data_IF_632977856313
#
_entry.id   IF_632977856313
#
_cell.length_a   1.000
_cell.length_b   1.000
_cell.length_c   1.000
_cell.angle_alpha   90.00
_cell.angle_beta   90.00
_cell.angle_gamma   90.00
#
_symmetry.space_group_name_H-M   'P 1'
#
loop_
_entity.id
_entity.type
_entity.pdbx_description
1 polymer ?
#
# COMPACT_ATOMS: atom_id res chain seq x y z
N UNK A 1 43.69 -14.68 5.08
CA UNK A 1 42.56 -14.08 5.99
C UNK A 1 42.48 -12.58 5.62
N UNK A 2 41.24 -12.57 5.05
CA UNK A 2 40.07 -11.03 5.15
C UNK A 2 38.95 -11.36 3.52
N UNK A 3 38.27 -12.30 4.06
CA UNK A 3 36.57 -12.38 3.20
C UNK A 3 36.08 -11.03 3.86
N UNK A 4 35.99 -9.91 3.05
CA UNK A 4 35.87 -9.16 2.90
C UNK A 4 33.90 -9.13 3.20
N UNK A 5 33.75 -9.41 4.66
CA UNK A 5 32.28 -9.35 4.83
C UNK A 5 31.36 -7.88 3.92
N UNK A 6 30.75 -8.78 2.66
CA UNK A 6 30.30 -7.63 2.04
C UNK A 6 28.49 -7.46 2.38
N UNK A 7 28.38 -6.16 3.41
CA UNK A 7 27.15 -6.10 3.77
C UNK A 7 26.08 -5.36 3.19
N UNK A 8 25.78 -5.88 1.53
CA UNK A 8 24.90 -5.51 0.78
C UNK A 8 23.65 -6.29 1.17
N UNK A 9 23.11 -6.57 2.49
CA UNK A 9 22.26 -7.09 2.95
C UNK A 9 20.88 -5.98 3.84
N UNK A 10 21.15 -5.16 4.04
CA UNK A 10 20.38 -4.20 4.46
C UNK A 10 19.50 -3.21 2.90
N UNK A 11 19.99 -2.56 2.17
CA UNK A 11 20.13 -1.86 0.78
C UNK A 11 18.74 -2.45 0.22
N UNK A 12 19.22 -4.03 0.00
CA UNK A 12 18.02 -5.30 -1.34
C UNK A 12 16.25 -5.33 -0.03
N UNK A 13 16.46 -5.15 1.12
CA UNK A 13 15.37 -5.33 2.11
C UNK A 13 14.73 -4.25 1.81
N UNK A 14 15.74 -3.13 1.48
CA UNK A 14 14.66 -1.32 1.71
C UNK A 14 14.14 -1.41 -0.19
N UNK A 15 15.02 -1.80 -1.03
CA UNK A 15 14.72 -1.47 -2.13
C UNK A 15 13.45 -2.36 -2.61
N UNK A 16 13.70 -2.82 -1.93
CA UNK A 16 12.10 -4.08 -1.83
C UNK A 16 10.78 -3.85 -1.51
N UNK A 17 11.22 -3.46 -0.38
CA UNK A 17 10.28 -2.79 0.76
C UNK A 17 9.40 -1.50 -0.10
N UNK A 18 10.59 -0.51 -0.48
CA UNK A 18 10.14 0.65 -1.18
C UNK A 18 9.33 0.47 -2.45
N UNK A 19 9.58 -0.55 -3.26
CA UNK A 19 9.17 -0.89 -4.31
C UNK A 19 7.93 -1.68 -4.28
N UNK A 20 7.40 -2.24 -3.32
CA UNK A 20 6.48 -2.90 -2.97
C UNK A 20 5.30 -2.25 -1.98
N UNK A 21 5.99 -0.85 -1.70
CA UNK A 21 4.85 0.35 -1.14
C UNK A 21 4.40 0.98 -2.44
N UNK A 22 5.23 1.50 -3.25
CA UNK A 22 4.87 2.18 -4.43
C UNK A 22 4.21 1.93 -5.25
N UNK A 23 4.33 0.65 -5.65
CA UNK A 23 3.08 -0.04 -6.61
C UNK A 23 2.75 -1.77 -6.01
N UNK A 24 1.34 -1.56 -5.71
CA UNK A 24 0.83 -2.75 -4.78
C UNK A 24 1.29 -3.96 -5.64
N UNK A 25 1.94 -4.70 -4.47
CA UNK A 25 1.90 -6.12 -4.61
C UNK A 25 2.85 -6.32 -5.66
N UNK A 26 4.07 -5.26 -6.12
CA UNK A 26 5.63 -5.60 -7.08
C UNK A 26 6.71 -5.97 -6.01
N UNK A 27 6.25 -6.20 -4.75
CA UNK A 27 7.50 -6.41 -4.06
C UNK A 27 7.37 -8.60 -3.97
N UNK A 28 6.20 -9.26 -4.24
CA UNK A 28 5.85 -10.53 -4.48
C UNK A 28 6.45 -10.94 -5.53
N UNK A 29 6.28 -9.88 -6.49
CA UNK A 29 6.52 -10.31 -8.13
C UNK A 29 7.84 -10.37 -8.19
N UNK A 30 8.91 -9.16 -7.21
CA UNK A 30 10.49 -9.04 -7.37
C UNK A 30 11.26 -10.26 -6.38
N UNK A 31 10.39 -10.96 -5.38
CA UNK A 31 10.48 -12.09 -5.02
C UNK A 31 10.34 -13.55 -5.66
N UNK A 32 9.89 -13.39 -7.06
CA UNK A 32 9.58 -14.58 -7.87
C UNK A 32 8.37 -14.97 -7.27
N UNK A 33 7.39 -14.72 -6.61
CA UNK A 33 6.49 -14.98 -6.01
C UNK A 33 4.91 -14.50 -6.95
N UNK A 34 4.86 -14.98 -8.02
CA UNK A 34 4.09 -13.80 -9.07
C UNK A 34 3.04 -14.64 -8.58
N UNK A 35 2.25 -16.02 -8.38
CA UNK A 35 0.19 -16.09 -8.06
C UNK A 35 -0.14 -15.23 -7.10
N UNK A 36 0.95 -14.87 -6.00
CA UNK A 36 0.79 -14.06 -4.73
C UNK A 36 0.88 -12.62 -4.95
N UNK A 37 1.91 -12.24 -5.99
CA UNK A 37 1.55 -11.10 -6.81
C UNK A 37 0.48 -10.47 -7.10
N UNK A 38 0.30 -11.33 -8.14
CA UNK A 38 -0.87 -10.90 -8.95
C UNK A 38 -2.46 -11.04 -7.99
N UNK A 39 -2.56 -11.87 -7.03
CA UNK A 39 -3.67 -12.29 -6.08
C UNK A 39 -3.87 -10.91 -5.34
N UNK A 40 -2.44 -10.49 -4.92
CA UNK A 40 -2.87 -9.10 -4.02
C UNK A 40 -3.16 -8.12 -4.69
N UNK A 41 -2.45 -7.55 -6.12
CA UNK A 41 -2.59 -6.67 -6.96
C UNK A 41 -3.92 -6.55 -7.11
N UNK A 42 -4.65 -7.69 -7.74
CA UNK A 42 -5.96 -7.78 -8.04
C UNK A 42 -7.29 -7.10 -6.47
N UNK A 43 -6.71 -7.92 -5.39
CA UNK A 43 -7.75 -7.42 -4.38
C UNK A 43 -7.49 -5.95 -3.97
N UNK A 44 -6.20 -5.91 -4.22
CA UNK A 44 -6.05 -4.14 -3.74
C UNK A 44 -6.70 -3.12 -4.98
N UNK A 45 -6.18 -3.53 -6.06
CA UNK A 45 -6.66 -2.59 -7.14
C UNK A 45 -8.41 -2.68 -7.05
N UNK A 46 -9.06 -3.83 -7.02
CA UNK A 46 -10.92 -3.98 -6.93
C UNK A 46 -10.94 -3.19 -5.63
N UNK A 47 -10.26 -3.49 -4.47
CA UNK A 47 -10.82 -2.54 -3.41
C UNK A 47 -10.98 -0.99 -3.34
N UNK A 48 -9.57 -0.79 -3.83
CA UNK A 48 -9.29 0.51 -4.14
C UNK A 48 -10.34 1.13 -5.16
N UNK A 49 -10.10 0.48 -6.34
CA UNK A 49 -11.49 1.20 -7.01
C UNK A 49 -13.10 0.99 -6.96
N UNK A 50 -13.21 -0.40 -6.10
CA UNK A 50 -14.99 -0.23 -5.55
C UNK A 50 -14.75 1.45 -4.43
N UNK A 51 -13.75 1.67 -3.38
CA UNK A 51 -13.83 2.45 -2.36
C UNK A 51 -13.71 3.81 -3.63
N UNK A 52 -13.10 3.88 -4.78
CA UNK A 52 -13.22 5.12 -5.48
C UNK A 52 -15.17 5.18 -5.87
N UNK A 53 -15.02 4.15 -6.64
CA UNK A 53 -16.63 4.20 -7.52
C UNK A 53 -17.79 4.57 -6.34
N UNK A 54 -17.27 3.86 -5.18
CA UNK A 54 -18.39 4.32 -3.90
C UNK A 54 -18.61 5.97 -3.39
N UNK A 55 -17.42 6.37 -4.01
CA UNK A 55 -17.20 8.03 -3.96
C UNK A 55 -16.76 8.05 -1.93
N UNK A 56 -15.70 7.10 -1.55
CA UNK A 56 -15.19 7.51 -0.60
C UNK A 56 -14.69 8.26 0.03
N UNK A 57 -14.03 8.48 0.87
CA UNK A 57 -13.30 9.88 0.99
C UNK A 57 -11.82 9.38 1.30
N UNK A 58 -10.92 9.98 0.19
CA UNK A 58 -9.45 9.90 0.23
C UNK A 58 -9.08 11.18 1.18
N UNK A 59 -8.66 10.55 2.09
CA UNK A 59 -8.27 11.38 3.21
C UNK A 59 -7.30 12.06 2.93
N UNK A 60 -7.44 13.64 3.41
CA UNK A 60 -5.99 14.52 3.94
C UNK A 60 -6.33 14.99 5.16
N UNK A 61 -4.47 15.52 5.70
CA UNK A 61 -4.62 16.05 6.76
C UNK A 61 -5.61 17.45 6.78
N UNK A 62 -5.71 17.83 7.66
CA UNK A 62 -7.13 18.56 8.09
C UNK A 62 -6.56 18.73 9.77
N UNK A 63 -6.15 20.33 10.03
CA UNK A 63 -5.95 21.05 10.85
C UNK A 63 -7.38 20.87 11.93
N UNK A 64 -6.48 20.67 13.30
CA UNK A 64 -7.44 20.15 14.35
C UNK A 64 -7.85 19.14 14.14
N UNK A 65 -8.04 17.94 13.45
CA UNK A 65 -8.67 16.46 13.31
C UNK A 65 -7.30 15.97 13.25
N UNK A 66 -6.83 15.35 15.05
CA UNK A 66 -5.80 14.46 14.16
C UNK A 66 -5.65 12.76 13.85
N UNK A 67 -7.50 12.36 13.75
CA UNK A 67 -7.56 11.09 13.22
C UNK A 67 -7.43 11.25 11.59
N UNK A 68 -7.81 12.68 11.21
CA UNK A 68 -7.41 12.62 9.28
C UNK A 68 -6.14 12.60 9.37
N UNK A 69 -4.76 12.82 10.04
CA UNK A 69 -3.41 12.82 10.10
C UNK A 69 -3.32 11.09 9.75
N UNK A 70 -3.57 10.33 10.91
CA UNK A 70 -3.82 8.57 10.67
C UNK A 70 -4.57 8.68 9.27
N UNK A 71 -5.34 8.96 9.54
CA UNK A 71 -6.35 8.20 8.24
C UNK A 71 -5.54 8.41 6.83
N UNK A 72 -4.88 10.01 6.57
CA UNK A 72 -4.43 10.07 5.96
C UNK A 72 -3.38 9.00 5.38
N UNK A 73 -2.39 8.82 6.72
CA UNK A 73 -1.16 7.86 6.30
C UNK A 73 -1.82 6.20 6.16
N UNK A 74 -2.58 5.97 6.44
CA UNK A 74 -2.96 4.79 5.90
C UNK A 74 -3.67 4.56 4.56
N UNK A 75 -4.53 5.72 4.23
CA UNK A 75 -4.83 5.92 2.42
C UNK A 75 -3.59 6.18 2.01
N UNK A 76 -2.56 6.86 2.04
CA UNK A 76 -1.00 6.74 1.37
C UNK A 76 -0.61 5.04 1.25
N UNK A 77 -0.88 4.55 2.60
CA UNK A 77 -0.38 2.76 2.26
C UNK A 77 -0.66 2.19 1.00
N UNK A 78 -1.42 2.78 0.48
CA UNK A 78 -1.97 1.65 -1.41
C UNK A 78 -0.62 2.22 -2.32
N UNK A 79 0.15 3.07 -1.34
CA UNK A 79 0.98 3.62 -2.63
C UNK A 79 0.83 4.50 -4.00
N UNK A 80 1.49 4.61 -5.28
CA UNK A 80 0.88 5.19 -6.40
C UNK A 80 -0.42 5.54 -6.69
N UNK A 81 -1.35 4.62 -6.53
CA UNK A 81 -2.68 4.95 -7.13
C UNK A 81 -3.53 6.32 -5.80
N UNK A 82 -2.88 5.82 -4.91
CA UNK A 82 -3.06 7.09 -3.52
C UNK A 82 -3.17 8.34 -4.37
N UNK A 83 -1.68 8.82 -4.90
CA UNK A 83 -1.11 10.14 -5.48
C UNK A 83 -1.78 10.33 -6.55
N UNK A 84 -1.71 9.19 -7.13
CA UNK A 84 -3.03 9.38 -8.61
C UNK A 84 -4.21 9.97 -8.39
N UNK A 85 -4.71 8.95 -7.74
CA UNK A 85 -6.47 9.47 -7.16
C UNK A 85 -6.38 11.10 -7.09
N UNK A 86 -5.28 11.28 -6.11
CA UNK A 86 -5.20 12.71 -4.98
C UNK A 86 -4.99 13.82 -5.74
N UNK A 87 -3.63 13.69 -6.11
CA UNK A 87 -3.00 14.74 -6.69
C UNK A 87 -3.25 14.83 -8.63
N UNK A 88 -3.67 13.54 -9.27
CA UNK A 88 -3.94 13.66 -10.48
C UNK A 88 -5.14 14.00 -10.82
N UNK A 89 -5.84 13.06 -10.08
CA UNK A 89 -7.31 13.46 -10.54
C UNK A 89 -8.04 14.18 -9.87
N UNK A 90 -7.61 14.49 -8.74
CA UNK A 90 -8.35 15.69 -7.32
C UNK A 90 -9.37 14.77 -6.73
N UNK A 91 -9.44 13.57 -6.84
CA UNK A 91 -10.30 12.68 -6.35
C UNK A 91 -10.32 12.88 -4.76
N UNK A 92 -11.80 13.40 -4.14
CA UNK A 92 -11.96 13.82 -2.75
C UNK A 92 -12.91 12.76 -2.32
N UNK A 93 -13.69 11.74 -2.96
CA UNK A 93 -15.05 11.66 -2.53
C UNK A 93 -16.34 12.85 -2.01
N UNK A 94 -17.30 12.03 -2.46
CA UNK A 94 -18.38 12.49 -1.94
C UNK A 94 -19.36 12.17 -0.84
N UNK A 95 -19.52 13.49 0.37
CA UNK A 95 -19.98 12.49 1.31
C UNK A 95 -21.74 12.76 1.30
N UNK A 96 -22.21 13.08 0.22
CA UNK A 96 -23.70 12.84 0.16
C UNK A 96 -24.23 11.76 -0.64
N UNK A 97 -22.79 10.43 -1.25
CA UNK A 97 -23.33 9.54 -1.46
C UNK A 97 -23.62 8.09 -1.27
N UNK A 98 -24.35 7.88 -1.03
CA UNK A 98 -25.62 6.39 -0.16
C UNK A 98 -23.97 5.68 0.09
N UNK A 99 -23.14 5.92 -0.63
CA UNK A 99 -21.75 4.57 -0.49
C UNK A 99 -20.86 5.09 -0.04
N UNK A 100 -20.87 6.34 0.71
CA UNK A 100 -19.60 7.39 0.63
C UNK A 100 -18.72 6.37 2.17
N UNK A 101 -19.66 6.18 3.61
CA UNK A 101 -18.87 5.40 4.15
C UNK A 101 -18.37 4.17 3.76
N UNK A 102 -18.65 3.37 3.64
CA UNK A 102 -18.15 2.24 2.72
C UNK A 102 -17.18 1.69 2.04
N UNK A 103 -17.50 3.05 0.88
CA UNK A 103 -16.15 3.26 -0.22
C UNK A 103 -14.49 3.76 0.79
N UNK A 104 -14.80 4.89 2.22
CA UNK A 104 -13.96 5.01 2.67
C UNK A 104 -13.18 3.80 3.62
N UNK A 105 -14.19 3.21 4.01
CA UNK A 105 -13.18 2.02 4.76
C UNK A 105 -12.62 0.76 3.73
N UNK A 106 -13.38 0.63 2.34
CA UNK A 106 -12.31 0.05 1.04
C UNK A 106 -11.23 1.05 0.94
N UNK A 107 -11.49 2.11 0.97
CA UNK A 107 -9.78 3.03 0.28
C UNK A 107 -8.84 2.84 1.37
N UNK A 108 -9.48 2.60 2.67
CA UNK A 108 -8.36 2.82 3.99
C UNK A 108 -8.19 0.99 4.04
N UNK A 109 -8.92 0.53 3.84
CA UNK A 109 -8.56 -1.20 3.98
C UNK A 109 -7.44 -1.74 2.89
N UNK A 110 -7.36 -1.02 1.61
CA UNK A 110 -6.94 -0.72 0.42
C UNK A 110 -5.12 -0.62 0.80
N UNK A 111 -5.15 0.64 1.91
CA UNK A 111 -3.98 0.91 2.04
C UNK A 111 -2.73 0.30 3.12
N UNK A 112 -4.29 -0.13 4.09
CA UNK A 112 -3.51 -0.68 5.47
C UNK A 112 -2.95 -2.12 4.71
N UNK A 113 -4.20 -2.67 3.80
CA UNK A 113 -3.09 -4.24 3.51
C UNK A 113 -2.13 -3.53 2.67
N UNK A 114 -1.62 -2.69 2.21
CA UNK A 114 -0.57 -2.48 1.35
C UNK A 114 0.62 -2.58 2.09
N UNK A 115 0.37 -1.85 3.25
CA UNK A 115 1.66 -1.59 4.65
C UNK A 115 1.83 -3.15 4.80
N UNK A 116 0.54 -4.12 5.34
CA UNK A 116 0.70 -5.04 5.85
C UNK A 116 1.67 -5.97 4.52
N UNK A 117 1.28 -6.01 3.41
CA UNK A 117 2.12 -6.56 2.36
C UNK A 117 3.53 -6.22 1.96
N UNK A 118 3.79 -4.94 2.32
CA UNK A 118 5.39 -3.91 2.45
C UNK A 118 6.36 -4.89 3.46
N UNK A 119 5.35 -4.98 4.85
CA UNK A 119 5.91 -5.23 5.50
C UNK A 119 6.60 -7.12 5.53
N UNK A 120 5.25 -7.76 5.54
CA UNK A 120 5.79 -9.37 4.78
C UNK A 120 7.04 -9.46 3.37
N UNK A 121 6.67 -8.45 2.55
CA UNK A 121 7.67 -8.53 1.88
C UNK A 121 9.63 -8.14 2.17
N UNK A 122 9.36 -7.34 3.29
CA UNK A 122 10.45 -6.84 4.15
C UNK A 122 10.95 -8.14 4.93
N UNK A 123 9.67 -8.48 5.56
CA UNK A 123 10.25 -10.30 6.38
C UNK A 123 10.77 -11.02 5.54
N UNK A 124 10.14 -10.61 4.28
CA UNK A 124 11.03 -12.32 3.27
C UNK A 124 12.48 -11.88 3.10
N UNK A 125 12.52 -10.63 2.78
CA UNK A 125 13.71 -10.20 2.72
C UNK A 125 14.76 -10.08 3.16
N UNK A 126 14.06 -10.74 4.20
CA UNK A 126 15.32 -10.72 5.52
C UNK A 126 15.58 -12.16 5.97
N UNK A 127 14.91 -13.15 5.59
CA UNK A 127 14.80 -14.33 5.26
C UNK A 127 14.50 -14.47 7.05
N UNK A 128 13.23 -14.02 7.55
CA UNK A 128 12.85 -14.34 9.21
C UNK A 128 11.57 -15.10 8.85
N UNK A 129 10.80 -15.39 7.42
CA UNK A 129 9.96 -15.89 6.76
C UNK A 129 10.26 -17.45 5.92
N UNK A 130 9.66 -18.14 5.87
CA UNK A 130 10.00 -19.17 5.11
C UNK A 130 9.46 -18.76 3.85
N UNK A 131 9.81 -19.45 2.75
CA UNK A 131 9.25 -18.94 1.27
C UNK A 131 8.59 -20.34 1.22
N UNK A 132 6.93 -20.28 1.97
CA UNK A 132 6.11 -21.08 1.39
C UNK A 132 5.42 -20.56 0.06
#
# INVERSE_FOLDING_TARGET
MTEAAKSSFPLRAVLLAVLAWLLPASGHLLLGKRFRALGFAIVLLIAFGLGMRLEGNLYRPVAGQPLSYLATLGAMGVGAPYFVARYGAGYQGKPEAQGFEYGTIFLLSAGLMNLLLVLDVWDIARGRKEDE
#
